data_IF_789421963122
#
_entry.id   IF_789421963122
#
_cell.length_a   1.000
_cell.length_b   1.000
_cell.length_c   1.000
_cell.angle_alpha   90.00
_cell.angle_beta   90.00
_cell.angle_gamma   90.00
#
_symmetry.space_group_name_H-M   'P 1'
#
loop_
_entity.id
_entity.type
_entity.pdbx_description
1 polymer ?
#
# COMPACT_ATOMS: atom_id res chain seq x y z
N UNK A 1 -4.44 4.55 -8.43
CA UNK A 1 -3.94 4.79 -7.46
C UNK A 1 -4.05 3.91 -6.62
N UNK A 2 -2.84 3.17 -5.75
CA UNK A 2 -3.01 2.16 -4.58
C UNK A 2 -3.42 2.68 -3.46
N UNK A 3 -3.85 1.78 -2.60
CA UNK A 3 -4.42 2.23 -1.22
C UNK A 3 -3.28 2.90 -0.35
N UNK A 4 -2.02 2.26 -0.48
CA UNK A 4 -0.83 2.73 0.42
C UNK A 4 -0.41 4.16 -0.28
N UNK A 5 -0.64 4.41 -1.79
CA UNK A 5 -0.22 5.80 -2.36
C UNK A 5 -1.65 7.11 -1.62
N UNK A 6 -2.70 6.33 -1.31
CA UNK A 6 -3.74 7.57 -0.68
C UNK A 6 -3.09 7.44 0.90
N UNK A 7 -2.90 6.33 1.67
CA UNK A 7 -2.88 6.49 2.59
C UNK A 7 -1.31 7.19 3.40
N UNK A 8 -0.38 6.99 2.23
CA UNK A 8 0.58 8.27 2.78
C UNK A 8 0.28 9.43 2.19
N UNK A 9 -0.43 9.84 0.90
CA UNK A 9 -0.89 11.04 0.76
C UNK A 9 -1.78 12.01 1.57
N UNK A 10 -2.64 11.36 2.48
CA UNK A 10 -3.34 11.53 3.91
C UNK A 10 -2.60 11.74 4.99
N UNK A 11 -1.74 10.96 5.23
CA UNK A 11 -0.77 11.46 6.24
C UNK A 11 0.36 12.21 6.07
N UNK A 12 0.96 12.76 4.67
CA UNK A 12 1.54 14.08 4.70
C UNK A 12 0.87 15.55 4.82
N UNK A 13 -0.35 15.28 4.37
CA UNK A 13 -1.51 16.19 4.20
C UNK A 13 -1.49 16.75 6.01
N UNK A 14 -2.67 15.64 6.15
CA UNK A 14 -3.30 15.72 7.55
C UNK A 14 -2.67 15.94 8.79
N UNK A 15 -1.38 14.97 8.56
CA UNK A 15 -0.16 15.37 9.61
C UNK A 15 0.66 16.51 9.71
N UNK A 16 1.14 16.75 8.03
CA UNK A 16 1.47 18.38 8.63
C UNK A 16 0.05 19.70 9.07
N UNK A 17 -0.90 19.13 9.15
CA UNK A 17 -1.55 20.05 9.76
C UNK A 17 -2.06 19.85 11.18
N UNK A 18 -2.05 18.69 11.86
CA UNK A 18 -1.56 17.78 13.00
C UNK A 18 -0.30 18.99 13.67
N UNK A 19 0.88 18.44 13.43
CA UNK A 19 1.92 19.32 13.40
C UNK A 19 1.73 21.07 13.40
N UNK A 20 1.11 21.60 12.77
CA UNK A 20 1.08 23.00 13.01
C UNK A 20 -0.19 23.08 13.94
N UNK A 21 -1.65 22.87 13.88
CA UNK A 21 -2.73 23.16 14.64
C UNK A 21 -2.96 21.76 15.31
N UNK A 22 -2.26 21.21 16.02
CA UNK A 22 -2.63 19.92 17.49
C UNK A 22 -3.42 19.53 17.99
N UNK A 23 -4.41 21.03 18.48
CA UNK A 23 -5.42 21.00 18.84
C UNK A 23 -6.50 20.71 18.26
N UNK A 24 -6.45 20.73 17.05
CA UNK A 24 -7.41 21.26 15.43
C UNK A 24 -7.34 19.64 14.84
N UNK A 25 -6.43 18.45 14.98
CA UNK A 25 -6.27 17.25 14.56
C UNK A 25 -7.52 16.66 15.17
N UNK A 26 -8.05 16.01 14.85
CA UNK A 26 -9.00 15.01 15.03
C UNK A 26 -8.61 13.68 14.52
N UNK A 27 -7.45 12.71 15.15
CA UNK A 27 -6.96 11.08 14.10
C UNK A 27 -8.53 10.51 14.20
N UNK A 28 -9.46 10.32 14.78
CA UNK A 28 -10.50 9.73 14.65
C UNK A 28 -10.90 10.15 13.20
N UNK A 29 -11.38 11.05 12.99
CA UNK A 29 -11.37 11.73 11.94
C UNK A 29 -10.80 11.27 10.30
N UNK A 30 -9.62 11.29 10.90
CA UNK A 30 -8.61 10.91 9.38
C UNK A 30 -8.77 9.06 9.33
N UNK A 31 -9.14 8.57 10.47
CA UNK A 31 -9.57 6.99 10.24
C UNK A 31 -10.24 6.39 9.56
N UNK A 32 -11.33 7.46 10.05
CA UNK A 32 -13.34 7.96 9.83
C UNK A 32 -13.07 7.65 8.14
N UNK A 33 -12.41 8.96 7.64
CA UNK A 33 -12.03 9.16 6.18
C UNK A 33 -10.92 7.98 5.34
N UNK A 34 -10.23 7.22 5.74
CA UNK A 34 -9.55 6.45 5.22
C UNK A 34 -10.55 5.09 5.44
N UNK A 35 -11.50 4.63 6.62
CA UNK A 35 -12.51 3.85 6.43
C UNK A 35 -13.81 4.17 5.36
N UNK A 36 -14.22 5.23 5.31
CA UNK A 36 -15.05 5.40 4.36
C UNK A 36 -15.00 5.33 3.02
N UNK A 37 -13.37 5.33 2.25
CA UNK A 37 -13.37 5.23 1.03
C UNK A 37 -12.92 4.58 0.14
N UNK A 38 -12.06 3.26 1.43
CA UNK A 38 -11.76 2.44 0.57
C UNK A 38 -12.73 1.07 0.79
N UNK A 39 -13.73 0.68 1.48
CA UNK A 39 -15.20 0.32 0.82
C UNK A 39 -16.32 0.45 1.89
N UNK A 40 -17.49 0.74 1.10
CA UNK A 40 -18.61 0.88 2.02
C UNK A 40 -19.55 0.26 3.40
N UNK A 41 -18.71 -1.14 3.28
CA UNK A 41 -19.51 -2.03 4.28
C UNK A 41 -18.95 -3.09 4.99
N UNK A 42 -17.26 -2.63 5.84
CA UNK A 42 -16.32 -2.78 6.52
C UNK A 42 -16.30 -1.68 7.46
N UNK A 43 -16.38 -2.33 8.85
CA UNK A 43 -15.24 -1.29 9.93
C UNK A 43 -14.09 -1.55 9.84
N UNK A 44 -13.15 -0.35 9.30
CA UNK A 44 -11.97 -0.54 9.35
C UNK A 44 -11.88 -0.27 10.18
N UNK A 45 -10.69 -0.82 11.25
CA UNK A 45 -9.55 -0.52 12.11
C UNK A 45 -8.55 -0.57 11.12
N UNK A 46 -8.17 0.66 10.35
CA UNK A 46 -7.06 0.80 9.72
C UNK A 46 -6.32 0.91 10.89
N UNK A 47 -5.06 0.32 10.83
CA UNK A 47 -4.06 0.54 11.77
C UNK A 47 -2.86 1.16 10.90
N UNK A 48 -2.17 2.53 11.40
CA UNK A 48 -0.94 3.05 10.68
C UNK A 48 -0.37 3.20 12.17
N UNK A 49 1.20 2.26 11.90
CA UNK A 49 1.77 2.38 12.71
C UNK A 49 3.02 2.51 12.24
N UNK A 50 3.82 3.22 13.27
CA UNK A 50 5.22 3.71 12.75
C UNK A 50 6.23 2.23 13.46
N UNK A 51 7.35 2.03 12.85
CA UNK A 51 8.49 1.18 13.21
C UNK A 51 9.55 1.50 13.78
N UNK A 52 9.63 2.09 14.89
CA UNK A 52 10.91 2.57 15.42
C UNK A 52 12.22 2.33 14.58
N UNK A 53 13.44 2.95 15.32
CA UNK A 53 14.65 2.23 15.05
C UNK A 53 15.18 0.27 16.08
N UNK A 54 14.29 0.67 17.41
CA UNK A 54 14.40 -0.47 18.03
C UNK A 54 13.40 -1.59 17.66
N UNK A 55 12.16 -1.58 16.51
CA UNK A 55 11.45 -2.43 16.09
C UNK A 55 10.38 -2.15 16.57
N UNK A 56 10.53 -1.39 17.56
CA UNK A 56 8.81 -1.56 18.47
C UNK A 56 7.88 -0.51 17.26
N UNK A 57 6.55 -1.03 17.27
CA UNK A 57 5.53 -0.87 17.02
C UNK A 57 4.78 0.23 17.67
N UNK A 58 4.83 1.99 17.36
CA UNK A 58 3.46 2.53 17.68
C UNK A 58 2.54 2.98 16.88
N UNK A 59 1.55 3.85 17.57
CA UNK A 59 0.63 3.86 16.88
C UNK A 59 1.12 5.71 16.43
N UNK A 60 0.38 6.10 15.04
CA UNK A 60 0.92 7.31 14.44
C UNK A 60 1.03 8.45 15.32
N UNK A 61 -0.48 8.90 16.09
CA UNK A 61 -0.39 9.33 17.10
C UNK A 61 0.58 8.82 18.04
N UNK A 62 0.82 8.45 18.97
CA UNK A 62 2.11 7.72 20.50
C UNK A 62 3.30 8.54 18.81
N UNK A 63 3.32 8.14 17.80
CA UNK A 63 4.99 8.79 17.18
C UNK A 63 4.89 9.76 16.67
N UNK A 64 3.65 10.84 17.14
CA UNK A 64 3.78 12.75 16.71
C UNK A 64 4.00 12.84 18.07
N UNK A 65 3.52 12.31 18.96
CA UNK A 65 3.18 13.00 20.74
C UNK A 65 5.10 13.11 20.78
N UNK A 66 5.50 12.59 20.44
CA UNK A 66 7.02 12.48 21.08
C UNK A 66 7.83 13.10 19.98
N UNK A 67 7.31 13.90 19.12
CA UNK A 67 8.07 14.38 17.76
C UNK A 67 7.44 15.84 17.63
N UNK A 68 7.29 16.73 18.82
CA UNK A 68 6.93 18.41 18.83
C UNK A 68 8.13 19.33 18.55
N UNK A 69 7.83 19.78 17.64
CA UNK A 69 8.67 21.01 16.94
C UNK A 69 8.27 21.78 15.98
N UNK A 70 8.18 23.46 16.16
CA UNK A 70 7.27 24.18 15.40
C UNK A 70 7.51 24.25 13.66
N UNK A 71 8.64 23.64 13.75
CA UNK A 71 9.39 23.20 12.18
C UNK A 71 9.23 21.89 12.13
N UNK A 72 8.31 20.97 12.51
CA UNK A 72 8.37 19.53 11.76
C UNK A 72 7.14 19.55 10.98
N UNK A 73 7.74 18.82 9.96
CA UNK A 73 7.14 18.55 9.07
C UNK A 73 7.31 17.18 7.84
N UNK A 74 5.98 16.73 7.62
CA UNK A 74 6.11 15.49 6.36
C UNK A 74 6.00 15.48 5.02
N UNK A 75 7.28 15.14 4.22
CA UNK A 75 7.37 15.08 2.78
C UNK A 75 7.68 13.64 2.37
N UNK A 76 7.51 13.94 1.39
CA UNK A 76 7.66 12.59 0.00
C UNK A 76 8.97 12.90 -0.98
N UNK A 77 9.82 12.08 -0.44
CA UNK A 77 11.01 11.39 -1.69
C UNK A 77 10.75 10.38 -2.19
N UNK A 78 11.28 10.42 -3.54
CA UNK A 78 11.19 9.33 -4.06
C UNK A 78 12.06 8.25 -3.77
N UNK A 79 11.63 6.59 -3.95
CA UNK A 79 12.74 5.98 -4.16
C UNK A 79 13.76 6.43 -4.83
N UNK A 80 14.92 5.83 -4.41
CA UNK A 80 16.34 5.67 -5.45
C UNK A 80 15.98 4.78 -6.63
N UNK A 81 16.70 4.67 -7.90
CA UNK A 81 16.57 4.17 -9.01
C UNK A 81 17.48 3.01 -8.87
N UNK A 82 16.82 2.34 -7.97
CA UNK A 82 17.48 0.79 -7.81
C UNK A 82 18.54 0.65 -6.48
N UNK A 83 18.44 -1.02 -5.97
CA UNK A 83 19.27 -0.65 -4.73
C UNK A 83 20.59 -0.17 -4.55
N UNK A 84 21.07 0.08 -5.55
CA UNK A 84 22.94 0.19 -5.92
C UNK A 84 23.00 1.84 -5.65
N UNK A 85 22.16 2.71 -6.03
CA UNK A 85 22.67 3.99 -6.25
C UNK A 85 22.53 5.20 -4.76
N UNK A 86 22.02 4.39 -3.65
CA UNK A 86 21.99 5.10 -2.32
C UNK A 86 22.52 4.19 -1.36
N UNK A 87 23.61 3.81 -0.67
CA UNK A 87 24.18 3.16 -0.25
C UNK A 87 24.11 3.51 1.17
N UNK A 88 22.90 4.12 1.71
CA UNK A 88 22.60 4.25 3.34
C UNK A 88 21.35 3.18 3.17
N UNK A 89 20.80 2.79 1.96
CA UNK A 89 19.68 1.25 1.68
C UNK A 89 20.67 0.31 2.19
N UNK A 90 22.34 0.14 2.02
CA UNK A 90 22.75 -1.01 1.81
C UNK A 90 23.14 -1.44 3.56
N UNK A 91 22.27 -2.66 3.47
CA UNK A 91 21.96 -3.73 4.70
C UNK A 91 20.94 -3.02 5.58
N UNK A 92 20.00 -2.67 4.95
CA UNK A 92 18.24 -2.84 5.07
C UNK A 92 18.01 -3.98 5.85
N UNK A 93 17.23 -4.37 6.37
CA UNK A 93 16.07 -5.42 7.19
C UNK A 93 15.66 -6.06 5.25
N UNK A 94 14.87 -7.00 5.21
CA UNK A 94 14.34 -7.55 3.61
C UNK A 94 13.69 -6.94 3.71
N UNK A 95 12.56 -6.72 4.67
CA UNK A 95 10.70 -6.40 4.53
C UNK A 95 11.01 -5.11 3.90
N UNK A 96 12.61 -4.22 4.06
CA UNK A 96 12.22 -2.39 3.94
C UNK A 96 12.53 -2.99 2.57
N UNK A 97 13.43 -3.99 1.86
CA UNK A 97 13.38 -3.90 0.79
C UNK A 97 12.31 -4.64 -0.01
N UNK A 98 11.72 -5.87 0.33
CA UNK A 98 10.55 -5.77 -0.27
C UNK A 98 9.45 -4.79 -0.23
N UNK A 99 9.44 -3.69 0.73
CA UNK A 99 8.37 -2.72 0.57
C UNK A 99 8.91 -1.74 -0.09
N UNK A 100 10.34 -0.91 -0.50
CA UNK A 100 10.69 -0.47 -1.50
C UNK A 100 9.98 -1.01 -3.10
N UNK A 101 10.68 -2.29 -2.95
CA UNK A 101 10.14 -3.02 -4.43
C UNK A 101 9.00 -3.42 -4.71
N UNK A 102 8.06 -3.44 -4.37
CA UNK A 102 6.63 -3.46 -3.92
C UNK A 102 6.08 -2.11 -4.77
N UNK A 103 6.92 -0.81 -4.62
CA UNK A 103 6.69 0.37 -5.05
C UNK A 103 5.49 1.66 -4.19
N UNK A 104 5.74 2.61 -4.54
CA UNK A 104 5.31 3.55 -3.72
C UNK A 104 4.94 4.95 -4.02
N UNK A 105 4.44 5.87 -3.68
CA UNK A 105 5.17 7.39 -3.95
C UNK A 105 6.31 7.70 -3.84
N UNK A 106 6.95 6.88 -2.31
CA UNK A 106 8.30 6.56 -2.19
C UNK A 106 8.70 7.07 -0.59
N UNK A 107 9.13 7.22 -0.20
CA UNK A 107 9.51 7.54 1.27
C UNK A 107 8.79 8.91 2.02
N UNK A 108 8.12 8.25 3.07
CA UNK A 108 8.13 9.37 3.70
C UNK A 108 8.79 9.88 4.56
N UNK A 109 8.66 11.33 4.85
CA UNK A 109 9.99 11.80 5.62
C UNK A 109 9.82 13.15 6.42
N UNK A 110 10.38 12.88 7.56
CA UNK A 110 10.17 13.56 8.48
C UNK A 110 11.24 14.24 9.15
N UNK A 111 10.86 15.47 9.44
CA UNK A 111 12.02 17.00 9.60
C UNK A 111 11.77 17.69 10.98
N UNK A 112 12.35 18.03 11.55
CA UNK A 112 11.80 19.36 12.44
C UNK A 112 13.12 20.17 12.69
N UNK A 113 14.02 20.34 11.62
CA UNK A 113 15.01 20.87 11.47
C UNK A 113 16.29 20.69 11.60
N UNK A 114 16.21 19.83 12.88
CA UNK A 114 17.20 19.15 13.41
C UNK A 114 17.42 18.08 12.54
N UNK A 115 16.72 16.99 12.95
CA UNK A 115 16.41 15.26 12.31
C UNK A 115 15.56 15.69 10.97
N UNK A 116 16.25 14.34 10.21
CA UNK A 116 15.67 14.27 9.00
C UNK A 116 15.15 12.51 9.02
N UNK A 117 14.48 11.86 8.91
CA UNK A 117 14.25 10.53 9.20
C UNK A 117 13.24 9.98 7.76
N UNK A 118 13.56 8.96 7.66
CA UNK A 118 13.02 8.35 6.16
C UNK A 118 12.14 6.87 6.93
N UNK A 119 11.03 6.74 6.36
CA UNK A 119 10.25 5.71 6.36
C UNK A 119 9.75 4.88 4.98
N UNK A 120 9.72 3.88 4.91
CA UNK A 120 9.08 2.92 4.11
C UNK A 120 7.88 2.63 4.14
N UNK A 121 6.63 3.28 3.46
CA UNK A 121 4.95 2.89 3.89
C UNK A 121 5.37 1.32 2.83
N UNK A 122 4.95 0.62 4.28
CA UNK A 122 4.21 -0.83 3.91
C UNK A 122 2.43 -1.43 3.50
N UNK A 123 2.12 -1.75 2.95
CA UNK A 123 0.93 -1.99 3.14
C UNK A 123 0.68 -4.04 3.53
N UNK A 124 0.09 -3.88 4.87
CA UNK A 124 -0.10 -5.50 5.40
C UNK A 124 -1.25 -5.92 5.19
N UNK A 125 -1.49 -6.74 4.33
CA UNK A 125 -2.51 -7.62 4.03
C UNK A 125 -3.43 -7.75 5.36
N UNK A 126 -4.37 -8.08 5.76
CA UNK A 126 -4.46 -8.50 6.79
C UNK A 126 -4.39 -9.97 6.80
N UNK A 127 -4.59 -11.15 7.36
CA UNK A 127 -4.30 -11.99 7.80
C UNK A 127 -5.84 -12.77 6.80
N UNK A 128 -5.77 -13.40 5.92
CA UNK A 128 -7.15 -14.06 5.11
C UNK A 128 -7.78 -14.83 6.41
N UNK A 129 -7.20 -15.25 7.38
CA UNK A 129 -7.42 -16.37 8.55
C UNK A 129 -7.54 -15.84 9.97
N UNK A 130 -7.80 -15.50 10.49
CA UNK A 130 -7.77 -15.28 12.18
C UNK A 130 -7.86 -16.02 13.18
N UNK A 131 -7.24 -17.31 12.57
CA UNK A 131 -7.22 -18.21 13.40
C UNK A 131 -6.02 -18.24 14.01
N UNK A 132 -6.14 -18.57 15.57
CA UNK A 132 -5.41 -18.81 16.29
C UNK A 132 -3.99 -20.34 16.36
N UNK A 133 -3.22 -20.95 16.73
CA UNK A 133 -2.59 -22.12 16.89
C UNK A 133 -3.77 -22.72 17.92
N UNK A 134 -3.54 -21.95 19.12
CA UNK A 134 -4.91 -22.75 20.34
C UNK A 134 -6.41 -23.36 19.26
N UNK A 135 -6.98 -22.43 18.78
CA UNK A 135 -8.33 -22.49 17.96
C UNK A 135 -8.02 -23.76 16.63
N UNK A 136 -6.98 -23.60 15.84
CA UNK A 136 -6.56 -24.45 15.18
C UNK A 136 -6.71 -25.85 15.43
N UNK A 137 -5.78 -25.85 16.80
CA UNK A 137 -5.60 -27.32 17.21
C UNK A 137 -7.02 -27.99 18.09
N UNK A 138 -7.70 -27.01 19.06
CA UNK A 138 -9.43 -27.38 19.00
C UNK A 138 -9.84 -27.84 17.98
N UNK A 139 -10.31 -26.81 16.63
CA UNK A 139 -10.72 -27.75 15.82
C UNK A 139 -10.18 -28.68 14.90
N UNK A 140 -8.92 -29.32 15.28
CA UNK A 140 -8.77 -30.34 14.91
C UNK A 140 -9.05 -31.58 15.76
N UNK A 141 -9.36 -31.30 17.07
CA UNK A 141 -9.16 -32.42 18.16
C UNK A 141 -10.58 -32.67 17.94
N UNK A 142 -11.80 -31.57 17.33
CA UNK A 142 -13.15 -32.19 17.44
C UNK A 142 -13.98 -32.56 16.48
N UNK A 143 -12.79 -33.70 15.26
CA UNK A 143 -12.85 -34.06 14.19
C UNK A 143 -12.78 -35.83 14.62
N UNK A 144 -13.27 -36.43 13.74
CA UNK A 144 -13.62 -38.18 13.64
C UNK A 144 -12.45 -38.59 13.79
N UNK A 145 -11.06 -37.98 13.03
CA UNK A 145 -10.34 -38.39 13.16
C UNK A 145 -8.78 -37.31 13.16
N UNK A 146 -8.41 -36.88 14.47
CA UNK A 146 -7.80 -36.01 14.56
C UNK A 146 -6.31 -36.42 14.48
N UNK A 147 -5.92 -37.75 14.53
CA UNK A 147 -4.80 -38.33 14.55
C UNK A 147 -3.93 -38.04 12.59
N UNK A 148 -4.99 -38.55 11.69
CA UNK A 148 -4.31 -38.08 10.51
C UNK A 148 -4.04 -36.80 10.19
N UNK A 149 -5.20 -35.90 10.67
CA UNK A 149 -4.85 -34.54 10.46
C UNK A 149 -3.50 -33.94 10.75
N UNK A 150 -3.42 -34.18 12.03
CA UNK A 150 -2.46 -33.58 12.96
C UNK A 150 -0.92 -34.50 11.94
N UNK A 151 -0.74 -35.28 11.71
CA UNK A 151 0.22 -35.85 10.63
C UNK A 151 0.22 -34.80 9.25
N UNK A 152 -0.61 -34.65 8.55
CA UNK A 152 -0.40 -33.84 7.48
C UNK A 152 0.03 -32.35 8.12
N UNK A 153 -0.86 -32.06 9.20
CA UNK A 153 -0.04 -30.66 9.83
C UNK A 153 1.38 -30.82 10.34
N UNK A 154 1.77 -31.55 10.46
CA UNK A 154 3.26 -31.81 11.52
C UNK A 154 4.53 -32.15 10.24
N UNK A 155 3.72 -32.57 9.00
CA UNK A 155 4.14 -32.80 7.57
C UNK A 155 4.39 -31.28 7.19
N UNK A 156 2.96 -30.53 6.87
CA UNK A 156 3.40 -29.11 6.56
C UNK A 156 4.54 -28.16 6.97
N UNK A 157 4.18 -28.23 8.56
CA UNK A 157 5.37 -27.44 9.33
C UNK A 157 6.72 -27.72 9.79
N UNK A 158 6.93 -29.29 9.33
CA UNK A 158 8.37 -29.93 9.48
C UNK A 158 8.52 -30.07 10.58
N UNK A 159 7.73 -30.76 11.57
CA UNK A 159 7.95 -30.48 13.05
C UNK A 159 7.04 -32.17 13.73
N UNK A 160 8.16 -32.87 14.04
CA UNK A 160 7.68 -34.30 15.14
C UNK A 160 6.14 -34.38 15.67
N UNK A 161 5.16 -35.33 15.06
CA UNK A 161 3.76 -34.99 15.64
C UNK A 161 3.77 -34.98 17.06
N UNK A 162 4.84 -35.82 17.86
CA UNK A 162 4.87 -35.07 19.44
C UNK A 162 5.30 -33.93 19.90
N UNK A 163 5.42 -33.23 19.12
CA UNK A 163 6.19 -31.76 19.28
C UNK A 163 4.85 -30.53 18.65
N UNK A 164 4.14 -31.52 17.60
CA UNK A 164 3.15 -30.19 17.04
C UNK A 164 2.18 -29.92 17.85
N UNK A 165 1.67 -29.82 18.83
CA UNK A 165 0.77 -29.38 19.85
C UNK A 165 1.77 -28.35 20.30
N UNK A 166 2.35 -28.26 20.90
CA UNK A 166 3.70 -27.04 21.48
C UNK A 166 3.98 -26.47 20.42
N UNK A 167 4.25 -26.80 19.35
CA UNK A 167 4.75 -25.92 18.38
C UNK A 167 3.26 -24.99 17.86
N UNK A 168 2.30 -25.57 17.05
CA UNK A 168 0.37 -24.74 16.58
C UNK A 168 0.40 -23.76 17.87
N UNK A 169 0.79 -24.38 19.28
CA UNK A 169 0.63 -23.40 20.57
C UNK A 169 1.53 -22.22 20.14
N UNK A 170 2.85 -22.31 19.70
CA UNK A 170 3.29 -21.29 19.45
C UNK A 170 3.45 -19.98 18.17
N UNK A 171 2.42 -20.50 16.96
CA UNK A 171 2.24 -20.12 15.97
C UNK A 171 1.88 -19.11 16.30
N UNK A 172 1.94 -17.73 15.56
CA UNK A 172 1.20 -16.70 15.55
C UNK A 172 0.21 -16.81 14.53
N UNK A 173 -0.90 -15.79 14.12
CA UNK A 173 -1.71 -15.63 13.41
C UNK A 173 -1.18 -15.67 11.90
N UNK A 174 -0.15 -14.61 11.83
CA UNK A 174 0.77 -14.87 10.45
C UNK A 174 0.89 -15.81 10.25
N UNK A 175 1.90 -16.61 11.17
CA UNK A 175 2.70 -17.81 10.96
C UNK A 175 1.86 -19.38 10.22
N UNK A 176 0.57 -19.08 10.69
CA UNK A 176 -0.60 -19.95 10.29
C UNK A 176 -1.06 -19.22 8.74
N UNK A 177 -1.12 -18.06 8.12
CA UNK A 177 -1.46 -18.19 6.71
C UNK A 177 -0.96 -18.65 6.31
N UNK A 178 0.29 -18.83 5.66
CA UNK A 178 1.31 -19.89 4.78
C UNK A 178 0.84 -21.45 5.08
N UNK A 179 0.25 -21.60 6.49
CA UNK A 179 0.40 -23.13 6.66
C UNK A 179 -1.17 -23.37 6.61
N UNK A 180 -2.24 -22.97 6.48
CA UNK A 180 -3.21 -23.17 6.51
C UNK A 180 -4.20 -23.74 5.15
N UNK A 181 -3.81 -22.43 4.22
CA UNK A 181 -3.75 -22.92 2.68
C UNK A 181 -3.12 -24.46 2.55
N UNK A 182 -1.92 -24.25 2.49
CA UNK A 182 -1.10 -25.80 2.39
C UNK A 182 -1.89 -26.77 3.38
N UNK A 183 -2.22 -27.06 4.31
CA UNK A 183 -3.01 -27.58 5.38
C UNK A 183 -4.15 -28.01 4.54
N UNK A 184 -5.35 -26.70 4.25
CA UNK A 184 -6.27 -27.22 3.44
C UNK A 184 -5.94 -28.22 1.92
N UNK A 185 -4.92 -27.50 1.30
CA UNK A 185 -4.48 -28.51 0.07
C UNK A 185 -4.38 -29.75 0.36
N UNK A 186 -3.02 -30.06 0.99
CA UNK A 186 -2.54 -31.43 1.58
C UNK A 186 -4.12 -32.19 1.99
N UNK A 187 -5.15 -31.97 3.32
CA UNK A 187 -5.93 -32.34 3.77
C UNK A 187 -7.22 -32.99 2.83
N UNK A 188 -6.81 -32.86 1.75
CA UNK A 188 -8.04 -32.43 0.61
C UNK A 188 -7.71 -33.91 0.32
N UNK A 189 -6.41 -34.24 -0.25
CA UNK A 189 -5.40 -35.26 -0.57
C UNK A 189 -5.50 -36.42 0.98
N UNK A 190 -6.55 -36.38 2.41
CA UNK A 190 -6.07 -37.70 3.08
C UNK A 190 -6.96 -38.53 2.73
N UNK A 191 -6.45 -39.59 1.63
CA UNK A 191 -7.23 -40.75 1.82
C UNK A 191 -8.04 -41.54 3.27
N UNK A 192 -8.88 -41.05 3.51
CA UNK A 192 -9.42 -41.39 4.73
C UNK A 192 -9.51 -43.34 4.67
N UNK A 193 -8.90 -43.89 5.29
CA UNK A 193 -8.93 -45.27 4.83
C UNK A 193 -9.84 -45.85 4.94
N UNK A 194 -10.00 -47.22 3.99
CA UNK A 194 -10.67 -47.83 3.61
C UNK A 194 -11.42 -48.66 3.92
N UNK A 195 -11.61 -48.26 5.73
CA UNK A 195 -12.96 -49.27 6.26
C UNK A 195 -14.12 -48.85 6.85
N UNK A 196 -14.82 -49.11 5.22
CA UNK A 196 -15.94 -48.75 5.37
C UNK A 196 -17.02 -48.29 5.90
N UNK A 197 -16.29 -47.25 6.53
CA UNK A 197 -17.09 -45.60 6.99
C UNK A 197 -16.69 -44.53 6.02
N UNK A 198 -17.74 -43.85 5.22
CA UNK A 198 -17.80 -42.93 4.56
C UNK A 198 -16.88 -42.07 4.43
N UNK A 199 -16.14 -41.51 3.48
CA UNK A 199 -15.69 -40.67 3.26
C UNK A 199 -15.76 -39.71 4.29
N UNK A 200 -15.39 -37.96 4.45
CA UNK A 200 -15.20 -37.14 5.54
C UNK A 200 -16.83 -36.70 5.07
N UNK A 201 -17.81 -36.94 6.10
CA UNK A 201 -19.12 -36.47 5.61
C UNK A 201 -19.34 -35.12 5.53
N UNK A 202 -20.28 -34.72 4.60
CA UNK A 202 -20.62 -33.17 3.74
C UNK A 202 -20.49 -32.03 4.96
N UNK A 203 -21.25 -32.54 5.71
CA UNK A 203 -21.31 -31.70 7.02
C UNK A 203 -19.81 -31.75 7.91
N UNK A 204 -18.44 -32.44 7.79
CA UNK A 204 -17.21 -31.88 8.09
C UNK A 204 -16.71 -31.07 6.70
N UNK A 205 -16.85 -31.41 5.75
CA UNK A 205 -16.53 -30.46 4.57
C UNK A 205 -16.84 -29.22 4.73
N UNK A 206 -18.43 -29.03 5.32
CA UNK A 206 -19.09 -27.44 5.12
C UNK A 206 -18.43 -26.95 6.34
N UNK A 207 -18.31 -27.50 7.14
CA UNK A 207 -17.91 -27.19 8.89
C UNK A 207 -16.37 -26.64 8.34
N UNK A 208 -15.74 -27.54 7.65
CA UNK A 208 -14.22 -27.28 7.88
C UNK A 208 -14.04 -25.91 6.71
N UNK A 209 -15.11 -25.88 5.59
CA UNK A 209 -14.74 -24.87 4.42
C UNK A 209 -15.74 -23.23 5.27
N UNK A 210 -16.55 -23.38 6.13
CA UNK A 210 -17.15 -22.37 7.26
C UNK A 210 -16.07 -21.84 8.27
N UNK A 211 -15.27 -22.69 8.55
CA UNK A 211 -14.52 -22.09 9.63
C UNK A 211 -12.81 -21.14 9.28
N UNK A 212 -12.34 -22.32 8.35
CA UNK A 212 -11.62 -21.51 7.07
C UNK A 212 -12.09 -20.86 6.19
N UNK A 213 -13.13 -20.26 6.38
CA UNK A 213 -13.66 -18.85 5.18
C UNK A 213 -13.23 -17.83 5.62
N UNK A 214 -12.14 -17.07 4.34
CA UNK A 214 -12.29 -15.74 5.17
C UNK A 214 -13.18 -14.75 5.54
N UNK A 215 -13.13 -14.31 7.12
CA UNK A 215 -13.51 -13.30 7.70
C UNK A 215 -13.99 -12.75 7.51
N UNK A 216 -15.52 -12.47 7.49
CA UNK A 216 -15.95 -10.99 6.35
C UNK A 216 -15.50 -9.88 6.65
N UNK A 217 -14.88 -9.66 7.94
CA UNK A 217 -14.16 -8.29 8.20
C UNK A 217 -12.38 -8.38 7.77
N UNK A 218 -12.12 -9.58 6.90
CA UNK A 218 -10.73 -9.51 7.04
C UNK A 218 -10.51 -8.52 5.69
N UNK A 219 -10.82 -7.36 5.38
CA UNK A 219 -10.76 -6.32 4.72
C UNK A 219 -9.94 -4.85 5.21
N UNK A 220 -9.38 -5.52 6.48
CA UNK A 220 -8.79 -4.35 7.04
C UNK A 220 -6.93 -4.02 6.24
N UNK A 221 -7.22 -3.26 5.14
CA UNK A 221 -6.07 -2.89 5.33
C UNK A 221 -5.00 -2.16 6.19
N UNK A 222 -4.35 -2.56 6.77
CA UNK A 222 -3.02 -1.73 7.68
C UNK A 222 -1.84 -1.83 6.91
N UNK A 223 -1.06 -0.48 7.84
CA UNK A 223 -0.13 0.26 7.02
C UNK A 223 1.17 0.10 8.07
N UNK A 224 2.10 0.03 7.51
CA UNK A 224 3.64 0.07 8.34
C UNK A 224 4.04 1.21 7.68
N UNK A 225 4.90 2.32 8.77
CA UNK A 225 6.24 3.04 8.36
C UNK A 225 7.53 2.47 8.90
N UNK A 226 8.07 1.94 8.03
CA UNK A 226 9.62 1.18 8.39
C UNK A 226 10.55 2.14 8.30
N UNK A 227 10.92 2.30 9.50
CA UNK A 227 11.94 2.78 9.28
C UNK A 227 13.33 3.05 8.75
N UNK A 228 14.10 3.77 7.30
CA UNK A 228 14.66 3.35 6.97
C UNK A 228 16.01 3.81 6.47
N UNK A 229 16.39 4.81 7.84
CA UNK A 229 17.42 5.55 8.43
C UNK A 229 17.20 6.85 8.22
N UNK A 230 18.65 8.00 8.36
CA UNK A 230 17.89 9.00 8.31
C UNK A 230 18.07 9.74 7.19
N UNK A 231 17.02 11.19 6.64
CA UNK A 231 17.11 11.14 5.38
C UNK A 231 18.60 12.51 4.84
N UNK A 232 17.99 12.96 3.68
CA UNK A 232 18.96 13.65 2.66
C UNK A 232 18.26 14.68 3.17
N UNK A 233 18.97 16.22 2.57
CA UNK A 233 18.40 17.98 2.12
C UNK A 233 17.96 17.40 1.11
N UNK A 234 18.40 16.81 -0.14
CA UNK A 234 18.01 16.42 -1.08
C UNK A 234 16.67 15.83 -1.25
N UNK A 235 16.18 15.13 -0.74
CA UNK A 235 14.57 14.44 0.19
C UNK A 235 13.51 15.44 0.13
N UNK A 236 14.08 16.56 0.77
CA UNK A 236 12.98 17.81 0.27
C UNK A 236 12.77 18.63 -0.73
N UNK A 237 11.71 17.69 -1.54
CA UNK A 237 11.21 18.19 -2.93
C UNK A 237 10.58 19.31 -3.05
N UNK A 238 10.98 20.74 -3.84
CA UNK A 238 10.13 22.04 -4.04
C UNK A 238 10.14 22.62 -5.05
N UNK A 239 9.89 22.20 -5.54
CA UNK A 239 9.89 22.90 -7.07
C UNK A 239 8.78 22.62 -7.81
N UNK A 240 7.55 23.10 -7.28
CA UNK A 240 6.27 23.05 -7.88
C UNK A 240 5.97 23.35 -9.62
N UNK A 241 6.95 24.57 -9.88
CA UNK A 241 7.13 24.61 -11.09
C UNK A 241 7.32 23.60 -12.33
N UNK A 242 8.69 23.41 -11.69
CA UNK A 242 9.46 22.43 -12.83
C UNK A 242 8.75 21.35 -12.46
N UNK A 243 8.51 20.52 -11.67
CA UNK A 243 7.36 19.18 -11.79
C UNK A 243 5.98 19.29 -12.56
N UNK A 244 5.66 20.69 -12.69
CA UNK A 244 4.35 21.47 -13.33
C UNK A 244 4.74 21.22 -15.05
N UNK A 245 6.27 21.64 -15.14
CA UNK A 245 6.34 22.03 -16.75
C UNK A 245 6.75 21.00 -17.31
N UNK A 246 7.43 19.61 -16.37
CA UNK A 246 7.86 18.23 -16.91
C UNK A 246 6.39 17.44 -16.94
N UNK A 247 5.66 17.12 -16.55
CA UNK A 247 4.30 16.82 -16.65
C UNK A 247 3.74 17.31 -17.67
N UNK A 248 3.78 18.42 -17.48
CA UNK A 248 2.82 19.10 -19.04
C UNK A 248 3.46 18.42 -20.36
N UNK A 249 5.01 18.82 -20.28
CA UNK A 249 5.50 18.25 -21.29
C UNK A 249 5.58 16.73 -22.00
N UNK A 250 5.83 16.21 -20.67
CA UNK A 250 4.91 14.66 -20.56
C UNK A 250 3.87 14.03 -21.58
N UNK A 251 2.90 14.68 -21.07
CA UNK A 251 1.39 14.73 -21.72
C UNK A 251 1.31 15.48 -22.68
N UNK A 252 1.74 16.40 -23.11
CA UNK A 252 2.19 16.73 -24.70
C UNK A 252 2.63 15.37 -25.67
N UNK A 253 3.50 15.21 -24.72
CA UNK A 253 4.44 14.12 -25.75
C UNK A 253 3.11 12.76 -26.03
N UNK A 254 2.87 12.33 -25.38
CA UNK A 254 1.97 10.97 -25.49
C UNK A 254 0.49 11.44 -26.19
N UNK A 255 0.21 12.36 -26.35
CA UNK A 255 -1.25 13.00 -26.62
C UNK A 255 -0.48 13.44 -28.32
N UNK A 256 0.65 13.57 -28.99
CA UNK A 256 1.48 13.80 -29.68
C UNK A 256 1.75 12.33 -30.41
N UNK A 257 1.86 11.50 -29.60
CA UNK A 257 2.28 10.10 -30.19
C UNK A 257 1.12 9.35 -30.25
N UNK A 258 -0.19 9.73 -29.72
CA UNK A 258 -1.77 9.01 -29.72
C UNK A 258 -2.43 9.68 -31.07
N UNK A 259 -1.94 11.00 -31.36
CA UNK A 259 -2.37 11.57 -32.30
C UNK A 259 -1.82 11.15 -33.55
N UNK A 260 -0.77 11.06 -33.80
CA UNK A 260 0.08 10.04 -35.13
C UNK A 260 -0.57 8.67 -35.01
N UNK A 261 -0.59 8.30 -34.29
CA UNK A 261 -1.07 6.84 -34.53
C UNK A 261 -2.62 6.51 -34.42
N UNK A 262 -3.38 7.44 -34.71
CA UNK A 262 -4.98 8.06 -34.82
C UNK A 262 -5.76 7.27 -33.23
N UNK A 263 -5.14 7.23 -32.42
CA UNK A 263 -5.41 6.99 -31.03
C UNK A 263 -6.24 7.83 -30.64
N UNK A 264 -7.62 8.66 -30.89
CA UNK A 264 -8.43 9.34 -30.76
C UNK A 264 -8.87 9.39 -29.19
N UNK A 265 -9.47 8.49 -28.52
CA UNK A 265 -9.85 8.41 -27.09
C UNK A 265 -8.59 8.54 -26.18
N UNK A 266 -6.96 8.72 -26.31
CA UNK A 266 -5.82 8.64 -25.66
C UNK A 266 -6.43 10.02 -25.96
N UNK A 267 -5.55 10.36 -26.81
CA UNK A 267 -5.74 12.06 -27.54
C UNK A 267 -6.44 12.73 -26.77
N UNK A 268 -7.88 12.83 -26.68
CA UNK A 268 -8.77 13.48 -26.26
C UNK A 268 -8.64 13.28 -24.42
N UNK A 269 -8.26 12.20 -23.94
CA UNK A 269 -8.28 11.80 -22.57
C UNK A 269 -6.84 12.69 -21.84
N UNK A 270 -5.59 12.40 -22.72
CA UNK A 270 -4.17 13.62 -22.50
C UNK A 270 -4.85 15.22 -22.40
N UNK A 271 -5.51 15.86 -23.31
CA UNK A 271 -5.91 16.79 -24.00
C UNK A 271 -6.57 17.29 -22.20
N UNK A 272 -7.81 16.61 -22.22
CA UNK A 272 -8.72 16.93 -20.81
C UNK A 272 -7.61 16.62 -19.57
N UNK A 273 -6.67 15.26 -19.58
CA UNK A 273 -5.75 15.93 -17.87
C UNK A 273 -4.97 17.20 -17.94
N UNK A 274 -4.34 17.90 -19.44
CA UNK A 274 -3.80 18.92 -19.54
C UNK A 274 -4.67 20.19 -18.60
N UNK A 275 -5.67 19.89 -19.07
CA UNK A 275 -6.74 21.49 -18.82
C UNK A 275 -6.43 21.31 -17.38
N UNK A 276 -6.70 20.70 -16.78
CA UNK A 276 -6.80 20.56 -15.42
C UNK A 276 -5.70 21.10 -14.61
N UNK A 277 -4.53 22.01 -15.34
CA UNK A 277 -3.36 22.31 -14.99
C UNK A 277 -4.01 24.05 -14.71
N UNK A 278 -4.79 24.27 -16.07
CA UNK A 278 -5.23 25.66 -15.48
C UNK A 278 -7.23 25.67 -14.88
N UNK A 279 -7.69 24.78 -15.02
CA UNK A 279 -8.95 24.79 -14.46
C UNK A 279 -9.23 25.42 -12.90
N UNK A 280 -9.91 26.41 -12.93
CA UNK A 280 -10.43 26.05 -11.36
C UNK A 280 -10.86 24.57 -11.21
N UNK A 281 -10.08 24.44 -9.50
CA UNK A 281 -10.23 22.99 -9.08
C UNK A 281 -11.66 23.23 -8.54
N UNK A 282 -12.48 21.71 -9.06
CA UNK A 282 -13.96 21.55 -8.69
C UNK A 282 -13.48 20.29 -7.65
N UNK A 283 -14.73 20.30 -7.14
CA UNK A 283 -14.86 19.41 -5.70
C UNK A 283 -15.13 17.87 -6.02
N UNK A 284 -15.06 17.58 -7.58
CA UNK A 284 -15.82 16.85 -8.09
C UNK A 284 -15.45 15.27 -8.02
N UNK A 285 -14.60 15.21 -7.66
CA UNK A 285 -13.47 13.48 -7.08
C UNK A 285 -12.85 13.53 -5.74
N UNK A 286 -13.16 12.24 -5.16
CA UNK A 286 -12.69 11.77 -3.46
C UNK A 286 -11.71 12.30 -3.22
N UNK A 287 -10.49 11.97 -4.56
CA UNK A 287 -8.65 12.51 -4.06
C UNK A 287 -8.70 14.20 -4.05
N UNK A 288 -9.60 14.91 -4.15
CA UNK A 288 -9.55 16.16 -4.73
C UNK A 288 -10.07 16.77 -3.01
N UNK A 289 -10.98 16.33 -2.87
CA UNK A 289 -11.52 16.39 -1.07
C UNK A 289 -11.04 16.51 -0.50
N UNK A 290 -9.46 15.51 -0.22
CA UNK A 290 -9.15 15.29 0.43
C UNK A 290 -7.71 16.15 0.40
N UNK A 291 -7.52 17.02 -0.66
CA UNK A 291 -6.55 17.74 -0.89
C UNK A 291 -6.83 19.36 -0.61
N UNK A 292 -8.40 19.24 -0.68
CA UNK A 292 -8.81 20.89 -0.57
C UNK A 292 -8.82 20.97 0.59
N UNK A 293 -9.30 19.84 1.48
CA UNK A 293 -9.35 20.08 2.95
C UNK A 293 -7.85 20.42 3.87
N UNK A 294 -7.12 20.29 3.39
CA UNK A 294 -5.78 20.20 3.90
C UNK A 294 -4.84 21.56 3.50
N UNK A 295 -5.74 22.76 2.64
CA UNK A 295 -5.44 24.46 2.31
C UNK A 295 -3.91 24.52 2.05
N UNK A 296 -3.97 23.66 0.88
CA UNK A 296 -3.14 23.20 -0.53
C UNK A 296 -3.40 24.61 -1.29
N UNK A 297 -1.99 25.22 -1.63
CA UNK A 297 -2.04 26.09 -2.63
C UNK A 297 -3.14 26.03 -3.95
N UNK A 298 -3.86 26.98 -4.82
CA UNK A 298 -4.52 26.44 -5.94
C UNK A 298 -3.46 25.89 -7.07
N UNK A 299 -2.46 25.77 -7.76
CA UNK A 299 -1.28 25.28 -8.35
C UNK A 299 -1.00 24.08 -7.32
N UNK A 300 -1.28 23.87 -7.00
CA UNK A 300 -0.68 22.41 -6.07
C UNK A 300 -1.99 21.24 -6.07
N UNK A 301 -2.96 22.02 -5.75
CA UNK A 301 -4.43 21.09 -6.70
C UNK A 301 -4.24 20.47 -7.71
N UNK A 302 -4.08 21.81 -8.62
CA UNK A 302 -4.32 21.66 -10.21
C UNK A 302 -3.37 21.11 -10.71
N UNK A 303 -2.02 21.02 -10.33
CA UNK A 303 -1.05 19.62 -10.38
C UNK A 303 -1.45 18.54 -10.35
N UNK A 304 -1.97 18.21 -8.88
CA UNK A 304 -2.27 16.79 -8.49
C UNK A 304 -3.07 16.10 -9.14
N UNK A 305 -4.64 17.16 -9.68
CA UNK A 305 -5.46 16.73 -10.81
C UNK A 305 -4.85 16.63 -11.68
N UNK A 306 -3.77 17.36 -12.60
CA UNK A 306 -3.65 16.71 -13.75
C UNK A 306 -2.63 15.68 -13.70
N UNK A 307 -2.25 15.00 -12.42
CA UNK A 307 -1.42 13.76 -12.10
C UNK A 307 -2.24 12.87 -11.89
N UNK A 308 -3.07 12.96 -11.33
CA UNK A 308 -4.17 11.60 -11.01
C UNK A 308 -4.86 11.83 -12.36
N UNK A 309 -5.38 12.77 -13.29
CA UNK A 309 -6.22 12.97 -14.65
C UNK A 309 -5.22 12.24 -15.75
N UNK A 310 -4.22 12.14 -15.56
CA UNK A 310 -3.07 11.60 -16.58
C UNK A 310 -2.32 10.16 -16.17
N UNK A 311 -2.61 9.39 -14.60
CA UNK A 311 -2.67 8.10 -14.33
C UNK A 311 -3.63 7.06 -14.73
N UNK A 312 -3.16 6.87 -16.35
CA UNK A 312 -3.53 5.62 -17.33
C UNK A 312 -2.64 4.12 -17.32
N UNK A 313 -1.98 3.83 -15.91
CA UNK A 313 -1.07 2.76 -15.74
C UNK A 313 -2.05 2.31 -14.94
N UNK A 314 -2.53 0.80 -15.51
CA UNK A 314 -3.52 -0.33 -14.60
C UNK A 314 -4.90 -0.74 -14.98
N UNK A 315 -5.31 -1.72 -14.72
CA UNK A 315 -6.67 -2.37 -15.22
C UNK A 315 -6.32 -2.42 -16.82
N UNK A 316 -7.22 -3.16 -17.43
CA UNK A 316 -8.01 -3.87 -18.41
C UNK A 316 -8.30 -2.66 -19.78
N UNK A 317 -7.84 -2.57 -20.65
CA UNK A 317 -7.73 -1.55 -21.64
C UNK A 317 -6.78 -0.55 -21.22
N UNK A 318 -5.98 -0.09 -20.24
CA UNK A 318 -5.61 0.73 -19.99
C UNK A 318 -3.78 1.34 -21.17
N UNK A 319 -3.21 2.41 -20.62
CA UNK A 319 -2.40 2.59 -21.99
C UNK A 319 -1.24 1.36 -22.04
N UNK A 320 -0.75 1.12 -21.03
CA UNK A 320 -0.18 -0.21 -20.99
C UNK A 320 -0.39 -1.24 -21.56
N UNK A 321 -1.53 -1.90 -22.04
CA UNK A 321 -2.08 -2.48 -22.98
C UNK A 321 -1.95 -2.35 -24.54
N UNK A 322 -1.53 -1.21 -25.08
CA UNK A 322 -1.21 -0.71 -26.26
C UNK A 322 0.14 -1.79 -26.51
N UNK A 323 -0.08 -2.19 -27.99
CA UNK A 323 1.30 -2.72 -28.35
C UNK A 323 2.33 -1.73 -29.73
N UNK A 324 2.92 -2.10 -30.00
CA UNK A 324 3.31 -0.64 -31.68
C UNK A 324 4.66 -2.24 -31.83
N UNK A 325 5.43 -1.86 -33.19
CA UNK A 325 6.57 -2.42 -33.37
C UNK A 325 7.80 -1.86 -34.07
N UNK A 326 8.57 -1.96 -33.74
CA UNK A 326 9.97 -1.47 -34.29
C UNK A 326 10.45 0.05 -33.23
N UNK A 327 10.65 0.92 -34.20
CA UNK A 327 11.06 2.21 -33.50
C UNK A 327 9.95 2.89 -32.48
N UNK A 328 8.55 2.67 -33.32
CA UNK A 328 7.44 2.84 -32.44
C UNK A 328 7.03 2.39 -30.93
N UNK A 329 7.26 1.19 -31.03
CA UNK A 329 7.64 0.32 -29.78
C UNK A 329 8.63 0.77 -28.77
N UNK A 330 9.74 1.56 -29.07
CA UNK A 330 10.64 1.99 -28.48
C UNK A 330 10.27 3.40 -28.07
N UNK A 331 9.85 3.72 -28.74
CA UNK A 331 9.31 5.28 -28.64
C UNK A 331 8.22 5.22 -27.22
N UNK A 332 7.12 4.50 -28.02
CA UNK A 332 6.05 4.26 -26.71
C UNK A 332 6.58 4.43 -25.07
N UNK A 333 7.51 3.04 -24.91
CA UNK A 333 8.02 2.50 -23.83
C UNK A 333 8.60 3.74 -23.20
N UNK A 334 9.69 4.38 -23.98
CA UNK A 334 9.85 5.89 -23.32
C UNK A 334 9.54 6.88 -23.34
N UNK A 335 8.11 7.01 -23.85
CA UNK A 335 7.20 7.96 -23.35
C UNK A 335 6.23 7.25 -22.06
N UNK A 336 6.15 6.42 -22.46
CA UNK A 336 5.37 5.66 -20.90
C UNK A 336 6.00 5.92 -19.73
N UNK A 337 7.01 5.28 -19.96
CA UNK A 337 8.18 5.56 -18.91
C UNK A 337 8.20 7.08 -18.13
N UNK A 338 8.43 7.74 -19.08
CA UNK A 338 8.53 9.18 -18.67
C UNK A 338 7.08 10.20 -17.90
N UNK A 339 6.15 9.34 -18.66
CA UNK A 339 4.71 9.80 -17.93
C UNK A 339 4.50 9.30 -16.50
N UNK A 340 5.06 8.29 -16.68
CA UNK A 340 4.74 7.15 -15.10
C UNK A 340 5.76 8.01 -14.09
N UNK A 341 6.89 8.63 -14.09
CA UNK A 341 7.71 8.98 -13.49
C UNK A 341 7.27 10.66 -13.28
N UNK A 342 6.89 11.34 -14.44
CA UNK A 342 6.67 12.66 -13.95
C UNK A 342 5.10 13.23 -13.25
N UNK A 343 4.12 11.91 -13.45
CA UNK A 343 3.16 11.44 -12.80
C UNK A 343 3.00 11.55 -11.81
N UNK A 344 4.00 10.72 -11.20
CA UNK A 344 4.60 10.45 -9.98
C UNK A 344 4.64 11.81 -8.93
N UNK A 345 5.71 12.31 -9.92
CA UNK A 345 6.82 13.52 -9.56
C UNK A 345 5.99 14.50 -8.81
N UNK A 346 4.78 14.76 -10.30
CA UNK A 346 3.70 16.03 -9.51
C UNK A 346 2.96 15.55 -8.56
N UNK A 347 3.06 14.35 -8.19
CA UNK A 347 1.56 14.44 -7.19
C UNK A 347 2.38 13.90 -5.41
N UNK A 348 3.50 13.84 -5.83
CA UNK A 348 4.39 14.24 -4.41
C UNK A 348 4.73 15.58 -4.39
N UNK A 349 5.32 16.09 -5.36
CA UNK A 349 5.42 17.96 -5.45
C UNK A 349 4.16 18.66 -4.71
N UNK A 350 3.28 18.20 -5.47
CA UNK A 350 1.78 18.68 -5.18
C UNK A 350 1.37 18.24 -3.70
N UNK A 351 1.68 17.22 -3.12
CA UNK A 351 1.52 16.85 -2.04
C UNK A 351 2.23 17.59 -0.89
N UNK A 352 3.80 18.03 -1.39
CA UNK A 352 4.27 18.46 -0.46
C UNK A 352 4.81 19.77 -0.33
N UNK A 353 3.73 20.60 -0.63
CA UNK A 353 3.01 21.85 -0.82
C UNK A 353 2.17 22.33 0.56
N UNK A 354 1.80 21.23 1.62
CA UNK A 354 1.15 21.57 2.60
C UNK A 354 2.19 21.32 3.24
N UNK A 355 3.55 21.28 3.73
CA UNK A 355 4.58 21.35 4.50
C UNK A 355 5.16 23.14 4.39
N UNK A 356 4.70 23.48 3.47
CA UNK A 356 5.40 25.27 3.26
C UNK A 356 4.51 26.01 4.24
#
# INVERSE_FOLDING_TARGET
>A
MRPIDICTAVLVTTGNRALREPAKARWDAVEELLGLRLRPHSPFDSRVTFVDVGGEHVSFEEWLENRPAPSARLWLAPFPKGPSSDSSLQGLPEDIHEAIDSGGLGFLVYSDGQRLERFVPREIQPPTYEISGPQLHAFILGRHDPSALFEVLATELAVAPEALEGHIASLSPDDLQDVIPRFMSSGSDVEYAASGDAGPDSADVETWNSFFSPSPASSSLSFEFLYAGPGFESDLERDLDSARAELAASIEAVQAFAHAHSLRSWEKHFRRALLRLSLEPQPLEDLVELLLLNGLPTPAIQLALCAAASDVFGGMGSWNDMSFEGQDHERYVALSDRLFASTRTALRTSLNSSAG
#
